data_IF_745689464728
#
_entry.id   IF_745689464728
#
_cell.length_a   1.000
_cell.length_b   1.000
_cell.length_c   1.000
_cell.angle_alpha   90.00
_cell.angle_beta   90.00
_cell.angle_gamma   90.00
#
_symmetry.space_group_name_H-M   'P 1'
#
loop_
_entity.id
_entity.type
_entity.pdbx_description
1 polymer ?
#
# COMPACT_ATOMS: atom_id res chain seq x y z
N UNK A 1 -2.63 -13.52 -19.76
CA UNK A 1 -2.31 -14.81 -19.77
C UNK A 1 -2.54 -14.51 -18.45
N UNK A 2 -3.20 -14.43 -17.56
CA UNK A 2 -3.85 -14.66 -15.73
C UNK A 2 -3.35 -15.40 -14.99
N UNK A 3 -2.06 -15.70 -14.40
CA UNK A 3 -1.95 -16.75 -13.42
C UNK A 3 -2.91 -16.00 -11.91
N UNK A 4 -4.19 -17.50 -12.29
CA UNK A 4 -4.44 -17.22 -10.91
C UNK A 4 -3.84 -18.10 -10.03
N UNK A 5 -3.61 -17.52 -8.97
CA UNK A 5 -2.72 -18.54 -7.83
C UNK A 5 -3.70 -19.44 -7.21
N UNK A 6 -3.36 -20.24 -7.66
CA UNK A 6 -4.40 -22.02 -7.06
C UNK A 6 -4.66 -21.44 -5.86
N UNK A 7 -6.02 -21.82 -5.73
CA UNK A 7 -6.89 -21.36 -4.62
C UNK A 7 -8.08 -20.77 -4.08
N UNK A 8 -7.86 -18.94 -4.37
CA UNK A 8 -8.52 -17.87 -3.92
C UNK A 8 -9.97 -17.46 -5.20
N UNK A 9 -10.65 -17.65 -4.13
CA UNK A 9 -11.98 -16.67 -4.99
C UNK A 9 -12.49 -15.70 -4.02
N UNK A 10 -12.98 -14.72 -4.83
CA UNK A 10 -14.06 -13.99 -3.79
C UNK A 10 -15.66 -14.63 -4.10
N UNK A 11 -16.09 -15.40 -3.32
CA UNK A 11 -17.83 -16.02 -3.66
C UNK A 11 -17.24 -17.33 -2.72
N UNK A 12 -16.38 -17.86 -3.32
CA UNK A 12 -16.02 -19.69 -2.96
C UNK A 12 -14.62 -20.20 -2.11
N UNK A 13 -14.04 -19.44 -2.01
CA UNK A 13 -12.62 -20.05 -1.19
C UNK A 13 -12.01 -18.57 -0.87
N UNK A 14 -12.19 -18.49 0.36
CA UNK A 14 -11.51 -17.15 1.20
C UNK A 14 -10.48 -17.32 2.29
N UNK A 15 -9.84 -19.07 2.51
CA UNK A 15 -9.01 -19.06 3.34
C UNK A 15 -7.96 -18.62 3.11
N UNK A 16 -7.00 -17.91 3.77
CA UNK A 16 -7.10 -18.16 5.58
C UNK A 16 -8.40 -16.99 6.13
N UNK A 17 -9.20 -16.38 5.21
CA UNK A 17 -9.86 -15.26 5.57
C UNK A 17 -11.74 -15.88 5.93
N UNK A 18 -12.18 -16.12 6.68
CA UNK A 18 -13.49 -16.24 7.33
C UNK A 18 -14.42 -15.70 8.15
N UNK A 19 -15.78 -15.63 7.48
CA UNK A 19 -16.54 -15.30 8.62
C UNK A 19 -16.78 -14.82 9.84
N UNK A 20 -17.40 -13.84 10.89
CA UNK A 20 -17.30 -13.93 12.03
C UNK A 20 -17.57 -15.43 12.66
N UNK A 21 -18.01 -16.28 12.60
CA UNK A 21 -18.66 -17.74 12.72
C UNK A 21 -16.98 -18.27 12.38
N UNK A 22 -16.20 -18.34 11.53
CA UNK A 22 -14.81 -18.75 11.04
C UNK A 22 -15.64 -19.83 9.95
N UNK A 23 -16.86 -19.71 9.22
CA UNK A 23 -16.99 -20.33 8.15
C UNK A 23 -16.25 -19.72 6.47
N UNK A 24 -16.41 -20.33 5.48
CA UNK A 24 -15.96 -19.45 4.18
C UNK A 24 -17.27 -19.54 3.75
N UNK A 25 -17.66 -18.98 2.39
CA UNK A 25 -16.74 -17.89 2.13
C UNK A 25 -16.58 -16.12 3.40
N UNK A 26 -15.54 -15.98 3.56
CA UNK A 26 -15.60 -14.44 4.06
C UNK A 26 -16.18 -13.09 3.44
N UNK A 27 -17.02 -12.30 3.76
CA UNK A 27 -17.61 -11.48 2.85
C UNK A 27 -17.11 -10.24 3.84
N UNK A 28 -16.49 -9.38 2.52
CA UNK A 28 -15.92 -7.94 3.33
C UNK A 28 -16.99 -6.71 2.74
N UNK A 29 -17.42 -6.39 4.11
CA UNK A 29 -18.71 -5.50 3.96
C UNK A 29 -18.28 -4.12 4.20
N UNK A 30 -18.05 -2.73 3.15
CA UNK A 30 -17.23 -1.74 3.58
C UNK A 30 -18.51 -0.79 3.35
N UNK A 31 -19.03 0.21 4.05
CA UNK A 31 -19.42 1.09 3.99
C UNK A 31 -18.59 2.35 3.60
N UNK A 32 -18.34 3.55 2.55
CA UNK A 32 -17.81 4.60 2.51
C UNK A 32 -18.48 5.97 2.78
N UNK A 33 -17.74 6.41 4.35
CA UNK A 33 -18.08 7.31 4.96
C UNK A 33 -17.06 8.77 4.37
N UNK A 34 -16.44 8.38 3.09
CA UNK A 34 -15.72 9.48 2.56
C UNK A 34 -14.67 9.78 1.39
N UNK A 35 -14.26 10.40 1.06
CA UNK A 35 -13.38 9.93 -0.87
C UNK A 35 -12.50 8.65 -0.01
N UNK A 36 -11.90 8.65 1.16
CA UNK A 36 -11.04 7.48 1.13
C UNK A 36 -10.60 6.96 2.31
N UNK A 37 -12.06 7.18 3.23
CA UNK A 37 -12.57 6.43 4.20
C UNK A 37 -13.59 5.55 4.63
N UNK A 38 -12.71 4.42 4.58
CA UNK A 38 -14.18 3.14 4.59
C UNK A 38 -14.80 2.56 6.11
N UNK A 39 -15.78 2.00 6.82
CA UNK A 39 -16.08 1.54 7.79
C UNK A 39 -16.16 0.12 7.68
N UNK A 40 -15.63 -1.10 8.75
CA UNK A 40 -15.93 -2.24 8.25
C UNK A 40 -17.49 -2.79 9.05
N UNK A 41 -18.25 -2.82 7.89
CA UNK A 41 -19.93 -3.33 8.34
C UNK A 41 -20.22 -4.77 8.77
N UNK A 42 -19.32 -5.60 8.45
CA UNK A 42 -19.23 -6.99 9.18
C UNK A 42 -17.91 -7.72 9.23
N UNK A 43 -17.86 -8.05 10.09
CA UNK A 43 -16.76 -8.98 11.10
C UNK A 43 -15.93 -9.90 10.57
N UNK A 44 -14.90 -9.94 10.26
CA UNK A 44 -14.55 -11.15 9.63
C UNK A 44 -13.38 -11.62 10.59
N UNK A 45 -12.57 -12.82 10.29
CA UNK A 45 -11.53 -13.22 10.96
C UNK A 45 -10.18 -14.01 9.85
N UNK A 46 -8.92 -13.52 10.14
CA UNK A 46 -7.93 -14.10 9.65
C UNK A 46 -7.23 -14.82 10.25
N UNK A 47 -7.17 -16.07 9.34
CA UNK A 47 -6.43 -17.41 10.70
C UNK A 47 -5.77 -18.13 9.25
N UNK A 48 -4.21 -17.85 9.73
CA UNK A 48 -2.97 -18.70 8.93
C UNK A 48 -2.34 -19.76 9.52
N UNK A 49 -3.51 -20.21 10.79
CA UNK A 49 -2.66 -21.09 11.60
C UNK A 49 -1.29 -20.71 12.54
N UNK A 50 -0.06 -19.55 12.36
CA UNK A 50 0.53 -18.82 13.31
C UNK A 50 -0.06 -17.30 13.88
N UNK A 51 -0.76 -16.67 12.96
CA UNK A 51 -1.44 -15.66 13.51
C UNK A 51 -2.75 -15.69 13.46
N UNK A 52 -3.71 -15.39 14.72
CA UNK A 52 -5.50 -15.30 14.08
C UNK A 52 -5.61 -13.58 14.56
N UNK A 53 -6.47 -12.94 14.16
CA UNK A 53 -6.84 -12.00 13.61
C UNK A 53 -7.79 -11.26 13.26
N UNK A 54 -9.03 -10.80 14.50
CA UNK A 54 -10.14 -10.94 14.40
C UNK A 54 -10.55 -9.12 13.88
N UNK A 55 -11.18 -9.06 12.81
CA UNK A 55 -11.24 -7.66 12.26
C UNK A 55 -12.93 -7.13 12.46
N UNK A 56 -13.27 -6.31 14.00
CA UNK A 56 -14.17 -5.93 14.43
C UNK A 56 -14.71 -4.90 13.19
N UNK A 57 -16.40 -5.04 13.69
CA UNK A 57 -17.17 -3.67 13.07
C UNK A 57 -16.38 -2.75 13.50
N UNK A 58 -16.38 -1.31 12.55
CA UNK A 58 -15.73 -0.21 12.89
C UNK A 58 -16.82 0.62 12.64
N UNK A 59 -17.68 1.00 13.37
CA UNK A 59 -18.89 2.45 12.94
C UNK A 59 -18.18 3.26 12.78
N UNK A 60 -17.00 4.46 13.34
CA UNK A 60 -16.31 5.56 13.30
C UNK A 60 -14.63 5.51 13.24
N UNK A 61 -14.26 4.27 12.73
CA UNK A 61 -12.70 4.37 12.69
C UNK A 61 -12.58 4.03 11.26
N UNK A 62 -12.11 4.56 10.34
CA UNK A 62 -12.08 4.39 9.12
C UNK A 62 -10.93 3.63 8.54
N UNK A 63 -10.59 2.87 8.20
CA UNK A 63 -10.10 2.22 7.20
C UNK A 63 -9.92 2.88 6.23
N UNK A 64 -7.98 3.33 5.36
CA UNK A 64 -8.34 3.96 4.79
C UNK A 64 -8.07 2.76 3.45
N UNK A 65 -8.14 1.29 3.59
CA UNK A 65 -7.89 -0.04 3.12
C UNK A 65 -6.03 0.61 2.72
N UNK A 66 -5.59 1.11 1.06
CA UNK A 66 -4.36 1.78 1.58
C UNK A 66 -4.71 2.97 1.02
N UNK A 67 -3.52 3.99 1.85
CA UNK A 67 -3.14 5.36 1.52
C UNK A 67 -2.49 5.60 0.20
N UNK A 68 -2.81 5.15 -0.66
CA UNK A 68 -1.66 5.11 -1.89
C UNK A 68 -1.69 6.35 -2.54
N UNK A 69 -0.61 6.81 -2.54
CA UNK A 69 -0.35 8.55 -3.19
C UNK A 69 -1.07 8.39 -4.97
N UNK A 70 -1.40 9.84 -5.02
CA UNK A 70 -2.65 9.41 -6.22
C UNK A 70 -1.87 9.15 -7.51
N UNK A 71 -0.16 9.24 -7.84
CA UNK A 71 0.60 9.04 -9.01
C UNK A 71 0.90 7.29 -8.94
N UNK A 72 0.64 6.83 -8.11
CA UNK A 72 0.65 4.82 -8.06
C UNK A 72 -0.63 4.71 -7.95
N UNK A 73 -2.09 5.41 -8.24
CA UNK A 73 -3.02 4.60 -8.40
C UNK A 73 -3.25 3.91 -9.53
N UNK A 74 -2.28 4.36 -10.68
CA UNK A 74 -2.57 3.61 -12.51
C UNK A 74 -1.78 1.88 -11.90
N UNK A 75 -0.82 1.67 -10.49
CA UNK A 75 -0.45 0.39 -10.35
C UNK A 75 -1.25 -0.19 -9.52
N UNK A 76 -1.44 0.48 -8.29
CA UNK A 76 -2.06 -0.60 -7.44
C UNK A 76 -3.67 0.29 -7.58
N UNK A 77 -5.01 -0.37 -7.72
CA UNK A 77 -5.84 0.15 -7.59
C UNK A 77 -6.16 0.03 -5.88
N UNK A 78 -7.42 1.20 -5.73
CA UNK A 78 -7.91 1.61 -4.16
C UNK A 78 -8.17 0.48 -3.54
N UNK A 79 -9.02 -0.63 -4.32
CA UNK A 79 -9.37 -1.58 -3.71
C UNK A 79 -9.68 -3.06 -4.69
N UNK A 80 -9.31 -4.05 -3.82
CA UNK A 80 -9.14 -5.77 -4.38
C UNK A 80 -8.43 -6.66 -3.92
N UNK A 81 -7.55 -7.73 -4.58
CA UNK A 81 -7.56 -8.82 -3.49
C UNK A 81 -6.58 -8.38 -2.64
N UNK A 82 -6.28 -7.02 -2.07
CA UNK A 82 -5.08 -6.70 -0.94
C UNK A 82 -6.46 -6.30 0.08
N UNK A 83 -6.79 -5.66 0.11
CA UNK A 83 -8.08 -4.97 0.70
C UNK A 83 -8.43 -5.76 2.18
N UNK A 84 -9.03 -7.35 2.25
CA UNK A 84 -8.79 -7.74 2.73
C UNK A 84 -7.32 -8.21 4.05
N UNK A 85 -6.43 -8.35 3.10
CA UNK A 85 -5.46 -7.89 4.11
C UNK A 85 -4.90 -6.61 4.62
N UNK A 86 -5.10 -5.06 3.88
CA UNK A 86 -5.21 -3.99 4.56
C UNK A 86 -6.12 -3.67 5.91
N UNK A 87 -7.27 -4.65 6.02
CA UNK A 87 -8.01 -4.58 6.97
C UNK A 87 -7.36 -5.20 8.15
N UNK A 88 -6.80 -6.61 7.68
CA UNK A 88 -5.95 -7.35 9.52
C UNK A 88 -4.64 -6.16 9.66
N UNK A 89 -4.36 -5.39 8.76
CA UNK A 89 -2.94 -4.86 8.79
C UNK A 89 -3.32 -3.24 9.54
N UNK A 90 -4.06 -2.95 9.19
CA UNK A 90 -5.19 -1.99 9.76
C UNK A 90 -5.52 -2.14 11.24
N UNK A 91 -6.02 -3.32 11.82
CA UNK A 91 -6.82 -3.95 12.74
C UNK A 91 -5.19 -4.29 13.83
N UNK A 92 -4.07 -4.80 13.02
CA UNK A 92 -2.77 -5.07 14.28
C UNK A 92 -2.05 -3.76 14.62
N UNK A 93 -2.10 -2.47 13.93
CA UNK A 93 -1.40 -1.79 13.88
C UNK A 93 -2.21 -0.73 15.27
N UNK A 94 -3.66 -0.89 15.31
CA UNK A 94 -4.37 -0.09 15.86
C UNK A 94 -4.56 -0.47 17.22
N UNK A 95 -4.31 -1.98 17.31
CA UNK A 95 -4.20 -2.73 18.26
C UNK A 95 -2.62 -2.44 19.17
N UNK A 96 -1.65 -2.20 18.33
CA UNK A 96 -0.12 -2.47 18.85
C UNK A 96 -0.10 -0.62 18.87
N UNK A 97 -0.67 0.28 18.49
CA UNK A 97 -0.83 1.80 19.50
C UNK A 97 -1.83 2.12 20.66
N UNK A 98 -2.61 0.77 20.67
CA UNK A 98 -3.18 1.00 22.13
C UNK A 98 -2.57 0.71 23.02
N UNK A 99 -1.57 -0.53 22.77
CA UNK A 99 -0.95 -1.37 23.91
C UNK A 99 0.27 -0.47 24.13
N UNK A 100 0.92 0.50 23.06
CA UNK A 100 2.17 1.75 23.11
C UNK A 100 1.46 2.75 24.09
N UNK A 101 0.17 3.49 24.14
CA UNK A 101 -0.54 4.30 24.83
C UNK A 101 -0.85 3.56 26.13
N UNK A 102 -1.15 2.19 26.47
CA UNK A 102 -0.91 2.05 27.36
C UNK A 102 0.01 2.06 28.30
N UNK A 103 1.09 2.01 27.70
CA UNK A 103 2.58 1.81 28.22
C UNK A 103 2.51 0.48 28.31
N UNK A 104 2.39 -0.54 27.94
CA UNK A 104 2.93 -1.97 27.67
C UNK A 104 3.90 -2.41 26.55
N UNK A 105 3.87 -1.21 25.97
CA UNK A 105 5.07 -1.23 24.88
C UNK A 105 6.11 -0.02 24.96
N UNK A 106 7.11 -1.09 24.97
CA UNK A 106 8.55 0.38 24.87
C UNK A 106 9.09 0.34 23.08
N UNK A 107 9.96 1.57 23.07
CA UNK A 107 10.32 1.68 21.57
C UNK A 107 10.76 0.96 20.79
N UNK A 108 11.68 -0.77 21.45
CA UNK A 108 11.74 -1.41 20.48
C UNK A 108 10.69 -2.15 20.31
N UNK A 109 9.77 -3.25 21.28
CA UNK A 109 8.98 -3.70 21.20
C UNK A 109 7.51 -3.38 20.56
N UNK A 110 7.12 -1.81 20.39
CA UNK A 110 6.45 -1.14 19.23
C UNK A 110 6.88 -1.24 17.97
N UNK A 111 8.52 -1.03 17.66
CA UNK A 111 9.04 -1.24 16.28
C UNK A 111 8.91 -2.41 15.38
N UNK A 112 9.24 -3.82 16.20
CA UNK A 112 9.20 -5.08 16.36
C UNK A 112 7.71 -5.87 15.99
N UNK A 113 6.50 -5.34 16.85
CA UNK A 113 5.60 -5.75 16.48
C UNK A 113 4.81 -5.14 15.08
N UNK A 114 5.08 -3.78 14.94
CA UNK A 114 5.00 -3.08 13.44
C UNK A 114 5.79 -3.94 12.31
N UNK A 115 7.02 -4.48 12.65
CA UNK A 115 7.49 -4.89 11.71
C UNK A 115 7.08 -6.75 11.42
N UNK A 116 6.62 -7.05 12.03
CA UNK A 116 5.60 -8.44 12.17
C UNK A 116 4.54 -8.53 11.79
N UNK A 117 3.99 -6.95 11.99
CA UNK A 117 2.60 -6.87 11.19
C UNK A 117 2.72 -6.87 9.76
N UNK A 118 3.60 -5.96 9.46
CA UNK A 118 3.96 -6.11 7.74
C UNK A 118 4.48 -7.65 7.11
N UNK A 119 4.87 -8.37 8.33
CA UNK A 119 4.87 -9.82 7.40
C UNK A 119 3.92 -10.37 7.45
N UNK A 120 2.39 -10.43 8.69
CA UNK A 120 1.19 -10.75 8.52
C UNK A 120 0.51 -10.53 7.40
N UNK A 121 1.11 -8.50 7.00
CA UNK A 121 0.17 -8.16 5.92
C UNK A 121 0.93 -8.43 4.33
N UNK A 122 2.04 -8.62 4.60
CA UNK A 122 2.85 -9.71 2.94
C UNK A 122 2.15 -11.46 3.08
N UNK A 123 1.58 -11.65 4.21
CA UNK A 123 1.56 -13.27 3.87
C UNK A 123 0.06 -13.43 3.60
N UNK A 124 -1.15 -12.37 4.42
CA UNK A 124 -2.18 -12.24 3.84
C UNK A 124 -2.38 -11.89 2.38
N UNK A 125 -1.21 -10.74 1.83
CA UNK A 125 -1.54 -10.88 0.41
C UNK A 125 -1.28 -12.01 -0.53
N UNK A 126 -0.45 -12.72 0.10
CA UNK A 126 -0.21 -14.00 -0.62
C UNK A 126 -1.18 -15.13 -0.82
N UNK A 127 -1.82 -15.27 0.51
CA UNK A 127 -3.29 -15.89 0.32
C UNK A 127 -4.19 -15.35 -0.12
N UNK A 128 -4.64 -14.12 -0.53
CA UNK A 128 -5.64 -13.45 -0.95
C UNK A 128 -5.24 -13.28 -2.99
N UNK A 129 -4.22 -13.86 -3.02
CA UNK A 129 -3.79 -14.13 -4.63
C UNK A 129 -3.19 -12.78 -5.46
N UNK A 130 -2.61 -11.84 -4.63
CA UNK A 130 -2.44 -10.49 -4.91
C UNK A 130 -1.26 -10.59 -5.75
N UNK A 131 -0.46 -10.09 -6.80
CA UNK A 131 0.24 -10.37 -8.15
C UNK A 131 1.86 -10.61 -6.86
N UNK A 132 2.68 -11.31 -7.63
CA UNK A 132 4.13 -11.15 -6.37
C UNK A 132 4.63 -10.09 -5.99
N UNK A 133 4.88 -9.31 -7.47
CA UNK A 133 5.50 -7.89 -7.62
C UNK A 133 4.29 -6.34 -6.86
N UNK A 134 3.28 -6.75 -6.88
CA UNK A 134 2.53 -5.57 -6.05
C UNK A 134 2.99 -5.95 -4.86
N UNK A 135 2.39 -7.57 -4.07
CA UNK A 135 2.77 -7.39 -3.01
C UNK A 135 3.90 -6.91 -2.24
N UNK A 136 5.01 -7.73 -3.01
CA UNK A 136 5.89 -7.19 -2.20
C UNK A 136 6.53 -5.69 -2.44
N UNK A 137 6.05 -5.03 -3.67
CA UNK A 137 6.04 -3.27 -3.03
C UNK A 137 4.85 -2.99 -2.24
N UNK A 138 3.66 -3.31 -2.11
CA UNK A 138 3.25 -3.11 -0.64
C UNK A 138 3.51 -3.21 0.41
N UNK A 139 4.31 -4.40 0.32
CA UNK A 139 5.19 -4.78 1.52
C UNK A 139 6.43 -3.69 2.04
N UNK A 140 6.88 -3.72 0.72
CA UNK A 140 8.25 -2.68 0.78
C UNK A 140 7.92 -1.65 1.44
N UNK A 141 7.07 -0.94 0.97
CA UNK A 141 6.25 0.35 1.33
C UNK A 141 6.28 1.08 2.99
N UNK A 142 5.03 -0.58 3.11
CA UNK A 142 4.91 -0.76 4.67
C UNK A 142 6.09 -0.68 5.56
N UNK A 143 6.83 -1.50 5.22
CA UNK A 143 8.16 -1.62 5.76
C UNK A 143 8.96 -0.88 6.08
N UNK A 144 9.07 -0.19 4.92
CA UNK A 144 9.74 1.31 4.59
C UNK A 144 9.38 2.19 5.86
N UNK A 145 8.08 2.30 5.83
CA UNK A 145 7.68 3.45 6.48
C UNK A 145 7.73 2.94 8.37
N UNK A 146 7.54 1.89 8.69
CA UNK A 146 8.04 1.34 9.77
C UNK A 146 9.21 1.61 10.19
N UNK A 147 10.26 1.04 9.50
CA UNK A 147 12.13 1.48 9.63
C UNK A 147 12.30 3.01 10.01
N UNK A 148 11.68 3.86 8.96
CA UNK A 148 12.18 5.49 9.38
C UNK A 148 11.50 6.10 10.72
N UNK A 149 10.94 4.86 11.39
CA UNK A 149 10.78 5.26 12.81
C UNK A 149 11.42 4.45 13.82
N UNK A 150 12.33 4.06 13.05
CA UNK A 150 13.64 3.40 14.41
C UNK A 150 14.85 3.94 15.04
N UNK A 151 15.04 5.09 13.85
CA UNK A 151 15.97 5.89 14.42
C UNK A 151 17.31 6.40 13.47
N UNK A 152 17.91 7.29 13.21
CA UNK A 152 18.77 8.10 12.54
C UNK A 152 19.61 7.42 11.46
N UNK A 153 20.36 6.61 11.96
CA UNK A 153 20.98 5.53 11.38
C UNK A 153 20.13 4.39 10.33
N UNK A 154 19.06 3.95 10.63
CA UNK A 154 18.61 3.77 9.69
C UNK A 154 17.29 4.33 8.48
N UNK A 155 17.15 5.86 9.29
CA UNK A 155 16.54 6.26 8.47
C UNK A 155 17.69 6.70 7.47
N UNK A 156 18.98 6.78 7.38
CA UNK A 156 19.79 7.28 6.88
C UNK A 156 20.19 5.97 5.62
N UNK A 157 20.09 4.52 6.10
CA UNK A 157 20.41 3.78 5.25
C UNK A 157 19.11 3.50 4.60
N UNK A 158 17.91 3.93 4.67
CA UNK A 158 16.31 4.30 3.74
C UNK A 158 16.85 5.32 2.54
N UNK A 159 17.38 6.44 3.19
CA UNK A 159 17.63 7.20 2.31
C UNK A 159 18.90 7.04 1.34
N UNK A 160 19.59 6.42 1.75
CA UNK A 160 20.70 5.90 1.06
C UNK A 160 20.27 5.09 0.14
N UNK A 161 19.56 3.63 0.90
CA UNK A 161 18.83 3.05 -0.75
C UNK A 161 18.28 3.80 -2.05
N UNK A 162 16.81 4.41 -1.11
CA UNK A 162 16.34 5.45 -2.22
C UNK A 162 16.74 6.13 -3.30
N UNK A 163 18.20 7.16 -2.96
CA UNK A 163 19.33 8.04 -3.71
C UNK A 163 19.92 6.61 -4.46
N UNK A 164 20.22 5.74 -4.06
CA UNK A 164 21.28 4.87 -4.53
C UNK A 164 19.92 4.26 -5.75
N UNK A 165 19.00 3.77 -5.50
CA UNK A 165 18.12 3.37 -6.63
C UNK A 165 17.74 4.18 -7.50
N UNK A 166 17.50 5.55 -7.32
CA UNK A 166 17.00 7.08 -8.62
C UNK A 166 18.10 7.08 -9.40
N UNK A 167 19.11 7.17 -9.06
CA UNK A 167 20.68 7.21 -9.19
C UNK A 167 20.70 6.04 -10.47
N UNK A 168 20.74 4.60 -9.63
CA UNK A 168 20.79 3.60 -10.48
C UNK A 168 19.75 3.87 -11.91
N UNK A 169 18.10 4.10 -11.37
CA UNK A 169 17.91 4.46 -12.80
C UNK A 169 17.95 5.42 -13.64
N UNK A 170 18.48 6.98 -13.28
CA UNK A 170 19.53 7.75 -14.11
C UNK A 170 20.36 6.88 -15.14
N UNK A 171 21.11 6.22 -14.29
CA UNK A 171 22.11 5.83 -14.83
C UNK A 171 21.92 4.95 -16.10
N UNK A 172 20.89 4.12 -15.50
CA UNK A 172 20.78 3.21 -16.32
C UNK A 172 20.16 3.63 -17.58
N UNK A 173 19.19 4.89 -17.53
CA UNK A 173 18.31 5.47 -18.84
C UNK A 173 19.50 6.11 -19.62
N UNK A 174 19.99 7.01 -18.90
CA UNK A 174 21.32 7.42 -19.75
C UNK A 174 22.49 6.81 -20.64
N UNK A 175 22.89 5.42 -19.94
CA UNK A 175 23.78 4.70 -20.49
C UNK A 175 23.14 3.90 -21.57
N UNK A 176 22.13 3.35 -21.45
CA UNK A 176 20.72 2.67 -22.59
C UNK A 176 20.96 3.85 -24.14
N UNK A 177 20.89 5.29 -23.69
CA UNK A 177 20.68 6.33 -24.75
C UNK A 177 21.79 6.38 -25.56
N UNK A 178 23.13 6.77 -24.36
CA UNK A 178 24.43 6.90 -24.88
C UNK A 178 25.09 5.84 -25.40
N UNK A 179 24.59 4.51 -25.57
CA UNK A 179 25.10 3.38 -25.66
C UNK A 179 25.67 2.52 -25.26
N UNK A 180 26.41 3.17 -24.00
CA UNK A 180 27.48 2.66 -22.84
C UNK A 180 27.45 1.33 -22.11
N UNK A 181 26.90 0.25 -22.93
CA UNK A 181 26.60 -0.83 -22.18
C UNK A 181 27.22 -1.50 -21.09
N UNK A 182 28.15 -1.05 -20.61
CA UNK A 182 29.64 -1.72 -19.49
C UNK A 182 28.70 -1.16 -18.27
N UNK A 183 28.25 0.37 -18.42
CA UNK A 183 27.29 1.32 -17.32
C UNK A 183 26.21 0.61 -17.64
N UNK A 184 25.27 0.41 -18.40
CA UNK A 184 24.15 -0.12 -18.41
C UNK A 184 24.34 -2.05 -17.56
N UNK A 185 25.33 -2.50 -17.71
CA UNK A 185 25.46 -3.60 -16.72
C UNK A 185 25.62 -3.60 -15.79
N UNK A 186 26.31 -2.27 -15.02
CA UNK A 186 26.54 -1.84 -13.86
C UNK A 186 25.13 -1.75 -13.05
N UNK A 187 24.39 -0.80 -14.09
CA UNK A 187 23.04 -0.24 -13.55
C UNK A 187 21.97 -1.25 -13.14
N UNK A 188 22.24 -2.10 -14.05
CA UNK A 188 21.21 -3.46 -14.01
C UNK A 188 21.49 -4.12 -12.70
N UNK A 189 22.96 -4.21 -12.27
CA UNK A 189 23.25 -4.68 -11.20
C UNK A 189 23.37 -4.10 -9.76
N UNK A 190 23.00 -2.93 -9.90
CA UNK A 190 23.53 -2.07 -8.52
C UNK A 190 22.55 -1.99 -7.75
N UNK A 191 21.25 -2.68 -7.94
CA UNK A 191 20.05 -2.85 -6.62
C UNK A 191 19.95 -4.27 -5.99
N UNK A 192 21.13 -4.99 -6.09
CA UNK A 192 21.70 -5.80 -5.69
C UNK A 192 22.53 -5.71 -4.42
N UNK A 193 23.61 -5.16 -4.28
CA UNK A 193 24.17 -4.36 -3.29
C UNK A 193 23.42 -3.72 -2.06
N UNK A 194 22.98 -2.84 -2.89
CA UNK A 194 21.56 -1.71 -2.38
C UNK A 194 20.90 -2.57 -1.68
N UNK A 195 20.48 -3.81 -1.84
CA UNK A 195 19.36 -4.29 -1.27
C UNK A 195 20.25 -4.69 0.07
N UNK A 196 21.09 -5.00 0.70
CA UNK A 196 22.05 -5.27 1.45
C UNK A 196 21.75 -4.25 2.50
N UNK A 197 21.09 -2.83 2.34
CA UNK A 197 20.93 -2.09 3.44
C UNK A 197 19.63 -2.15 3.64
N UNK A 198 18.86 -3.02 3.28
CA UNK A 198 17.12 -3.88 3.82
C UNK A 198 17.81 -4.68 5.26
N UNK A 199 19.32 -5.13 5.59
CA UNK A 199 19.19 -6.35 6.69
C UNK A 199 18.57 -7.60 6.02
N UNK A 200 19.77 -8.66 6.74
CA UNK A 200 19.55 -9.65 6.97
C UNK A 200 17.95 -10.20 6.56
N UNK A 201 17.49 -11.14 6.27
CA UNK A 201 15.91 -11.51 5.58
C UNK A 201 15.04 -10.98 5.21
N UNK A 202 15.33 -9.02 4.78
CA UNK A 202 14.68 -8.62 3.47
C UNK A 202 15.27 -8.22 2.24
N UNK A 203 16.31 -9.27 2.02
CA UNK A 203 17.13 -8.62 1.00
C UNK A 203 16.10 -9.14 -0.34
N UNK A 204 14.98 -10.35 -0.50
CA UNK A 204 14.14 -10.14 -1.71
C UNK A 204 13.37 -8.74 -1.80
N UNK A 205 12.44 -8.18 -1.09
CA UNK A 205 11.96 -6.73 -1.13
C UNK A 205 12.61 -5.94 -1.63
N UNK A 206 13.40 -5.58 -0.68
CA UNK A 206 14.07 -4.51 -0.95
C UNK A 206 15.21 -4.90 -2.37
N UNK A 207 15.67 -5.78 -3.29
CA UNK A 207 15.69 -6.27 -4.93
C UNK A 207 14.53 -5.54 -5.29
N UNK A 208 13.81 -6.29 -5.25
CA UNK A 208 12.03 -6.19 -5.59
C UNK A 208 12.00 -4.56 -6.32
N UNK A 209 11.59 -3.94 -5.15
CA UNK A 209 11.85 -2.46 -4.72
C UNK A 209 12.37 -1.22 -5.30
N UNK A 210 13.73 -2.45 -5.91
CA UNK A 210 14.85 -1.41 -5.80
C UNK A 210 14.90 -1.60 -8.02
N UNK A 211 14.45 -2.74 -8.08
CA UNK A 211 13.98 -2.76 -9.65
C UNK A 211 12.49 -2.01 -9.94
N UNK A 212 11.56 -2.49 -8.96
CA UNK A 212 10.24 -1.61 -9.26
C UNK A 212 10.92 0.24 -9.51
N UNK A 213 11.65 0.73 -8.91
CA UNK A 213 12.06 2.16 -9.38
C UNK A 213 11.95 2.24 -10.72
N UNK A 214 12.51 1.97 -11.65
CA UNK A 214 12.99 1.93 -13.00
C UNK A 214 11.85 1.88 -13.39
N UNK A 215 11.09 0.48 -12.88
CA UNK A 215 9.41 0.04 -14.06
C UNK A 215 8.77 1.06 -13.40
N UNK A 216 8.26 1.46 -12.28
CA UNK A 216 7.03 2.27 -11.65
C UNK A 216 7.70 3.61 -11.60
N UNK A 217 8.58 3.90 -10.87
CA UNK A 217 9.29 5.00 -10.96
C UNK A 217 9.01 6.18 -11.91
N UNK A 218 9.61 5.45 -13.64
CA UNK A 218 9.13 6.44 -14.59
C UNK A 218 7.81 6.65 -15.03
N UNK A 219 6.69 5.91 -15.32
CA UNK A 219 5.26 6.17 -15.33
C UNK A 219 4.87 7.39 -13.78
N UNK A 220 5.02 6.84 -13.14
CA UNK A 220 4.67 7.80 -11.38
C UNK A 220 5.40 8.66 -11.57
N UNK A 221 6.29 9.17 -11.98
CA UNK A 221 7.02 10.28 -12.49
C UNK A 221 6.13 11.20 -13.23
N UNK A 222 5.95 10.37 -14.70
CA UNK A 222 5.29 11.44 -15.59
C UNK A 222 3.51 11.42 -14.83
N UNK A 223 3.14 10.83 -14.13
CA UNK A 223 1.90 10.99 -13.71
C UNK A 223 1.85 12.02 -12.94
N UNK A 224 2.50 12.10 -11.78
CA UNK A 224 3.17 13.14 -11.26
C UNK A 224 3.05 14.55 -11.84
N UNK A 225 3.87 14.89 -12.55
CA UNK A 225 3.95 15.82 -13.46
C UNK A 225 2.72 16.42 -14.21
N UNK A 226 1.93 15.32 -14.79
CA UNK A 226 0.48 15.35 -15.89
C UNK A 226 -0.49 15.56 -15.13
N UNK A 227 0.06 15.07 -13.16
CA UNK A 227 -1.23 15.77 -12.54
C UNK A 227 -1.02 17.39 -12.22
N UNK A 228 0.27 17.33 -11.68
CA UNK A 228 0.41 18.90 -11.57
C UNK A 228 0.11 20.20 -12.34
N UNK A 229 0.47 19.77 -13.61
CA UNK A 229 -0.03 20.26 -14.42
C UNK A 229 -1.35 20.71 -14.84
N UNK A 230 -2.48 19.29 -14.39
CA UNK A 230 -3.81 19.84 -14.04
C UNK A 230 -3.79 20.66 -13.26
N UNK A 231 -3.76 20.21 -12.23
CA UNK A 231 -3.89 21.15 -10.34
C UNK A 231 -3.65 22.29 -10.65
N UNK A 232 -2.58 22.66 -11.32
CA UNK A 232 -2.15 24.61 -12.06
C UNK A 232 -2.78 24.98 -12.73
N UNK A 233 -3.57 23.84 -14.05
CA UNK A 233 -4.88 24.62 -14.42
C UNK A 233 -5.90 24.92 -13.66
N UNK A 234 -6.29 24.09 -12.63
CA UNK A 234 -7.55 23.72 -11.99
C UNK A 234 -7.52 24.96 -10.91
N UNK A 235 -6.27 25.41 -10.73
CA UNK A 235 -6.29 26.52 -9.52
C UNK A 235 -6.56 28.26 -10.55
N UNK A 236 -5.94 28.10 -11.59
CA UNK A 236 -6.15 28.95 -12.55
C UNK A 236 -7.75 29.19 -12.80
N UNK A 237 -8.20 28.49 -13.22
CA UNK A 237 -9.95 28.25 -13.70
C UNK A 237 -10.72 28.31 -12.06
N UNK A 238 -10.54 27.94 -10.70
CA UNK A 238 -11.37 28.18 -9.91
C UNK A 238 -11.80 29.53 -9.85
N UNK A 239 -11.41 30.88 -9.63
CA UNK A 239 -11.67 32.10 -10.15
C UNK A 239 -13.07 32.56 -11.01
N UNK A 240 -13.07 31.65 -11.79
CA UNK A 240 -13.93 31.88 -13.04
C UNK A 240 -15.07 30.93 -13.01
N UNK A 241 -14.61 30.02 -12.18
CA UNK A 241 -16.44 29.28 -12.14
C UNK A 241 -17.37 30.00 -10.63
N UNK A 242 -16.14 30.52 -10.18
CA UNK A 242 -17.31 31.55 -8.82
C UNK A 242 -17.71 32.27 -9.43
N UNK A 243 -17.45 32.91 -10.07
CA UNK A 243 -18.10 33.59 -10.89
C UNK A 243 -19.17 33.60 -11.34
N UNK A 244 -19.57 32.35 -12.47
CA UNK A 244 -20.37 31.63 -12.59
C UNK A 244 -21.96 31.20 -11.75
N UNK A 245 -21.60 31.03 -10.26
CA UNK A 245 -21.86 29.83 -9.32
C UNK A 245 -23.71 30.88 -8.54
N UNK A 246 -24.15 32.17 -9.54
CA UNK A 246 -24.96 32.96 -9.00
C UNK A 246 -26.22 32.72 -8.93
N UNK A 247 -26.61 31.76 -9.65
CA UNK A 247 -27.75 31.11 -9.79
C UNK A 247 -28.28 29.89 -9.09
N UNK A 248 -29.19 30.12 -7.84
CA UNK A 248 -29.37 28.75 -6.83
C UNK A 248 -29.50 27.82 -7.52
N UNK A 249 -29.04 26.41 -6.72
CA UNK A 249 -29.37 25.13 -7.08
C UNK A 249 -30.55 24.59 -6.52
N UNK A 250 -31.51 24.87 -7.21
CA UNK A 250 -33.20 24.25 -6.83
C UNK A 250 -32.82 22.59 -5.97
N UNK A 251 -33.00 22.50 -4.21
CA UNK A 251 -32.42 21.53 -4.08
C UNK A 251 -33.57 20.32 -4.66
N UNK A 252 -32.58 19.47 -5.10
CA UNK A 252 -33.59 17.89 -5.71
C UNK A 252 -33.79 17.14 -4.97
N UNK A 253 -35.27 16.62 -4.76
CA UNK A 253 -35.78 15.85 -3.84
C UNK A 253 -35.06 14.65 -3.19
N UNK A 254 -35.04 14.25 -2.28
CA UNK A 254 -33.86 13.14 -1.33
C UNK A 254 -34.05 11.97 -2.50
N UNK A 255 -33.16 10.89 -2.92
CA UNK A 255 -32.98 9.84 -3.50
C UNK A 255 -34.14 8.65 -2.85
N UNK A 256 -34.99 7.89 -3.61
CA UNK A 256 -35.79 7.02 -3.35
C UNK A 256 -35.00 6.05 -2.54
N UNK A 257 -35.12 4.85 -1.07
CA UNK A 257 -34.41 4.14 -0.67
C UNK A 257 -34.66 3.23 -1.86
N UNK A 258 -33.22 2.30 -2.57
CA UNK A 258 -33.36 1.10 -2.67
C UNK A 258 -33.58 0.35 -2.04
N UNK A 259 -35.13 -0.57 -2.53
CA UNK A 259 -35.53 -1.17 -2.34
C UNK A 259 -35.03 -3.03 -2.68
#
# INVERSE_FOLDING_TARGET
MTLRPAGWSFGDRTAPFFDRNGAEPARFVLEQLGDDRFAVREPFVYDDGEVRVRVPLRDEVASDLASIPFFMAWFVPVNGRHTPSALVHDTLLAEIAAERRAGDLDGAGYLERRLRADEVFRRAMEASGVPLLRRELMFAAVTLATRWSRGATVRAAVVCWVVLSVLGSVALLGSLVAGAWAVTAAAVVAPLPAALLWGPGRLRPGVLAGYATWLIGLPALATALGYGIYWCAEQALRPLAARGSGEPVAQSPPPAPYR
#
